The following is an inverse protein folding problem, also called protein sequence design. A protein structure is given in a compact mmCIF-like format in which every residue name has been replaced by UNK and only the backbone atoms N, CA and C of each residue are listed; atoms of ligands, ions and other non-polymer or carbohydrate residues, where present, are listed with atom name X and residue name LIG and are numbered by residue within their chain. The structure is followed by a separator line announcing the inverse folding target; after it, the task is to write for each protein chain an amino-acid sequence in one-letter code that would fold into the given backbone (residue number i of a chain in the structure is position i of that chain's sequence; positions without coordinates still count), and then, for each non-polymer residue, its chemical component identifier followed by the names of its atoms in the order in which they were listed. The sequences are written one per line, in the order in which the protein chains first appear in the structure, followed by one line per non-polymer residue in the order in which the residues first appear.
data_IF_299845698755
#
_entry.id   IF_299845698755
#
_cell.length_a   1.000
_cell.length_b   1.000
_cell.length_c   1.000
_cell.angle_alpha   90.00
_cell.angle_beta   90.00
_cell.angle_gamma   90.00
#
_symmetry.space_group_name_H-M   'P 1'
#
loop_
_entity.id
_entity.type
_entity.pdbx_description
1 polymer ?
#
# COMPACT_ATOMS: atom_id res chain seq x y z
N UNK A 1 37.89 -14.33 -4.94
CA UNK A 1 36.26 -14.76 -4.57
C UNK A 1 35.69 -13.81 -4.71
N UNK A 2 34.60 -14.00 -5.61
CA UNK A 2 33.61 -12.92 -6.24
C UNK A 2 32.83 -12.90 -4.54
N UNK A 3 32.42 -12.10 -3.64
CA UNK A 3 31.31 -11.93 -3.07
C UNK A 3 29.84 -12.90 -3.70
N UNK A 4 29.43 -13.74 -2.72
CA UNK A 4 28.22 -13.93 -2.81
C UNK A 4 26.73 -13.04 -2.79
N UNK A 5 25.96 -12.30 -3.38
CA UNK A 5 25.22 -11.65 -2.91
C UNK A 5 24.53 -12.29 -1.40
N UNK A 6 24.64 -13.43 -1.18
CA UNK A 6 23.80 -13.72 0.23
C UNK A 6 24.60 -13.90 1.43
N UNK A 7 25.99 -13.71 0.82
CA UNK A 7 27.04 -13.31 2.11
C UNK A 7 26.67 -12.38 2.86
N UNK A 8 26.09 -11.03 2.96
CA UNK A 8 25.33 -9.85 3.44
C UNK A 8 24.69 -10.82 4.50
N UNK A 9 24.25 -9.87 5.89
CA UNK A 9 23.64 -10.13 6.56
C UNK A 9 22.08 -9.83 6.01
N UNK A 10 21.28 -10.96 6.83
CA UNK A 10 19.73 -10.61 6.47
C UNK A 10 19.32 -9.28 6.54
N UNK A 11 20.16 -8.94 7.70
CA UNK A 11 19.59 -7.38 8.27
C UNK A 11 19.81 -6.39 7.39
N UNK A 12 21.08 -6.61 6.98
CA UNK A 12 20.89 -5.39 5.60
C UNK A 12 20.20 -5.16 4.46
N UNK A 13 20.05 -6.67 3.70
CA UNK A 13 18.98 -7.14 2.79
C UNK A 13 17.46 -6.47 3.14
N UNK A 14 17.36 -6.94 4.09
CA UNK A 14 15.79 -6.08 4.63
C UNK A 14 16.03 -4.62 4.54
N UNK A 15 17.13 -4.22 5.10
CA UNK A 15 17.55 -2.63 4.94
C UNK A 15 17.42 -2.22 3.60
N UNK A 16 18.40 -2.43 2.66
CA UNK A 16 18.37 -2.37 1.47
C UNK A 16 16.51 -2.41 0.59
N UNK A 17 16.02 -3.75 0.95
CA UNK A 17 14.47 -3.55 0.32
C UNK A 17 13.42 -2.47 0.87
N UNK A 18 14.15 -1.23 2.46
CA UNK A 18 13.35 -0.54 2.60
C UNK A 18 13.68 0.74 1.33
N UNK A 19 14.61 0.73 0.50
CA UNK A 19 14.58 1.84 -0.50
C UNK A 19 14.23 1.22 -2.05
N UNK A 20 14.02 0.12 -1.95
CA UNK A 20 12.94 0.03 -3.15
C UNK A 20 11.20 -0.20 -3.26
N UNK A 21 10.95 -0.17 -4.36
CA UNK A 21 9.40 -0.45 -4.33
C UNK A 21 9.36 -1.71 -4.14
N UNK A 22 7.95 -1.90 -3.68
CA UNK A 22 7.78 -3.15 -3.30
C UNK A 22 7.70 -4.64 -4.23
N UNK A 23 6.91 -3.88 -5.32
CA UNK A 23 6.91 -4.34 -6.58
C UNK A 23 8.33 -4.85 -7.42
N UNK A 24 9.18 -3.97 -7.21
CA UNK A 24 10.36 -4.55 -7.65
C UNK A 24 11.17 -5.16 -6.56
N UNK A 25 11.06 -4.99 -5.40
CA UNK A 25 11.63 -5.89 -4.51
C UNK A 25 11.08 -7.64 -4.80
N UNK A 26 9.61 -7.66 -4.99
CA UNK A 26 9.36 -8.92 -5.58
C UNK A 26 9.63 -9.47 -6.60
N UNK A 27 9.28 -8.64 -7.40
CA UNK A 27 9.87 -9.30 -8.92
C UNK A 27 11.34 -9.85 -9.05
N UNK A 28 12.24 -8.37 -8.62
CA UNK A 28 13.55 -9.19 -9.04
C UNK A 28 13.82 -10.12 -8.05
N UNK A 29 13.50 -10.08 -7.05
CA UNK A 29 14.11 -11.20 -6.05
C UNK A 29 12.99 -12.40 -5.30
N UNK A 30 11.68 -12.77 -6.15
CA UNK A 30 11.26 -14.07 -5.99
C UNK A 30 11.81 -14.81 -6.78
N UNK A 31 11.79 -16.27 -6.28
CA UNK A 31 12.23 -17.38 -7.16
C UNK A 31 13.70 -17.27 -7.07
N UNK A 32 14.70 -16.89 -6.78
CA UNK A 32 15.85 -16.52 -7.13
C UNK A 32 16.50 -17.34 -6.45
N UNK A 33 16.36 -18.23 -5.65
CA UNK A 33 16.99 -18.73 -4.31
C UNK A 33 16.24 -18.60 -3.26
N UNK A 34 16.19 -19.98 -2.07
CA UNK A 34 16.05 -20.18 -0.80
C UNK A 34 16.35 -19.10 -0.11
N UNK A 35 17.49 -18.44 0.06
CA UNK A 35 17.61 -17.51 0.71
C UNK A 35 17.07 -16.13 0.91
N UNK A 36 16.80 -15.59 -0.67
CA UNK A 36 15.47 -14.29 -0.67
C UNK A 36 14.49 -14.62 -0.93
N UNK A 37 13.77 -15.68 -1.11
CA UNK A 37 12.55 -16.28 -0.83
C UNK A 37 12.43 -16.24 0.74
N UNK A 38 12.93 -16.49 1.60
CA UNK A 38 13.44 -16.13 3.09
C UNK A 38 13.20 -15.54 3.61
N UNK A 39 13.87 -13.86 3.03
CA UNK A 39 13.80 -12.52 3.12
C UNK A 39 12.53 -11.84 2.74
N UNK A 40 12.19 -12.21 1.34
CA UNK A 40 10.53 -12.18 1.09
C UNK A 40 9.78 -12.36 2.42
N UNK A 41 9.49 -13.83 2.94
CA UNK A 41 8.81 -14.04 3.39
C UNK A 41 9.30 -13.75 5.07
N UNK A 42 9.61 -12.81 5.33
CA UNK A 42 10.32 -12.58 7.14
C UNK A 42 9.03 -11.31 7.22
N UNK A 43 8.74 -11.86 8.54
CA UNK A 43 7.80 -10.79 9.26
C UNK A 43 8.28 -9.50 9.23
N UNK A 44 9.77 -9.33 9.27
CA UNK A 44 10.51 -8.06 9.28
C UNK A 44 10.75 -7.49 8.54
N UNK A 45 10.53 -7.69 6.74
CA UNK A 45 10.55 -7.02 6.05
C UNK A 45 9.35 -5.87 5.88
N UNK A 46 9.71 -4.26 5.24
CA UNK A 46 8.74 -3.69 5.10
C UNK A 46 9.05 -3.11 3.83
N UNK A 47 7.63 -3.67 3.12
CA UNK A 47 7.34 -2.76 1.60
C UNK A 47 6.75 -1.53 1.60
N UNK A 48 7.55 -0.97 0.93
CA UNK A 48 7.30 0.28 0.40
C UNK A 48 6.32 0.27 -0.51
N UNK A 49 4.77 0.59 -1.13
CA UNK A 49 4.50 -0.22 -2.21
C UNK A 49 3.04 1.72 -2.56
N UNK A 50 4.19 1.85 -4.53
CA UNK A 50 3.35 2.80 -4.80
C UNK A 50 2.19 1.92 -5.96
N UNK A 51 1.02 2.88 -6.28
CA UNK A 51 0.33 1.78 -7.25
C UNK A 51 0.38 3.02 -7.84
N UNK A 52 0.76 2.29 -9.10
CA UNK A 52 1.12 3.30 -10.85
C UNK A 52 0.28 3.07 -11.83
N UNK A 53 -0.38 2.01 -11.95
CA UNK A 53 -1.47 1.52 -12.66
C UNK A 53 -2.90 2.51 -12.22
N UNK A 54 -3.50 2.80 -13.68
CA UNK A 54 -4.96 3.55 -13.99
C UNK A 54 -5.32 2.18 -14.21
N UNK A 55 -5.96 1.26 -12.94
CA UNK A 55 -6.80 0.34 -13.20
C UNK A 55 -7.83 0.71 -13.39
N UNK A 56 -8.59 1.34 -14.87
CA UNK A 56 -9.54 1.77 -15.20
C UNK A 56 -11.42 0.48 -15.35
N UNK A 57 -10.57 -0.60 -15.20
CA UNK A 57 -11.19 -1.82 -14.84
C UNK A 57 -11.35 -2.31 -13.51
N UNK A 58 -12.89 -2.22 -12.94
CA UNK A 58 -13.28 -2.88 -12.26
C UNK A 58 -13.15 -3.72 -11.32
N UNK A 59 -11.63 -4.43 -11.93
CA UNK A 59 -10.76 -5.42 -11.55
C UNK A 59 -9.78 -5.31 -10.97
N UNK A 60 -9.04 -5.25 -9.62
CA UNK A 60 -7.57 -4.94 -9.68
C UNK A 60 -6.92 -6.33 -10.46
N UNK A 61 -5.85 -6.05 -10.86
CA UNK A 61 -5.15 -6.74 -11.74
C UNK A 61 -4.86 -7.62 -10.58
N UNK A 62 -4.70 -9.22 -11.22
CA UNK A 62 -4.95 -10.16 -10.04
C UNK A 62 -3.37 -10.92 -10.11
N UNK A 63 -2.18 -10.23 -10.68
CA UNK A 63 -0.94 -11.03 -10.83
C UNK A 63 0.10 -10.27 -9.80
N UNK A 64 0.20 -9.32 -9.67
CA UNK A 64 1.24 -8.57 -9.11
C UNK A 64 1.65 -8.46 -7.47
N UNK A 65 0.60 -9.23 -7.06
CA UNK A 65 0.40 -9.31 -5.64
C UNK A 65 0.31 -10.02 -4.62
N UNK A 66 -0.31 -11.34 -5.32
CA UNK A 66 0.06 -12.83 -5.16
C UNK A 66 0.91 -13.66 -4.11
N UNK A 67 2.41 -12.87 -4.60
CA UNK A 67 3.44 -13.32 -3.91
C UNK A 67 3.83 -12.39 -2.66
N UNK A 68 3.14 -11.25 -2.65
CA UNK A 68 3.18 -10.20 -1.56
C UNK A 68 2.64 -10.75 -0.31
N UNK A 69 3.36 -11.34 0.73
CA UNK A 69 2.67 -10.93 1.83
C UNK A 69 1.95 -9.74 2.34
N UNK A 70 0.84 -9.76 2.38
CA UNK A 70 0.22 -8.09 2.75
C UNK A 70 0.79 -7.51 4.11
N UNK A 71 0.61 -8.31 5.37
CA UNK A 71 1.40 -8.21 6.30
C UNK A 71 2.61 -7.32 6.43
N UNK A 72 3.28 -7.15 5.43
CA UNK A 72 4.95 -6.88 5.16
C UNK A 72 4.69 -5.27 4.61
N UNK A 73 3.31 -5.33 4.01
CA UNK A 73 2.71 -3.95 3.29
C UNK A 73 3.09 -2.78 4.81
N UNK A 74 4.20 -1.76 4.77
CA UNK A 74 4.76 -0.95 5.74
C UNK A 74 3.79 0.36 5.46
N UNK A 75 3.52 0.65 4.01
CA UNK A 75 3.54 1.96 3.77
C UNK A 75 2.93 1.66 1.85
N UNK A 76 1.53 2.79 2.06
CA UNK A 76 0.73 2.36 0.07
C UNK A 76 1.05 3.88 0.34
N UNK A 77 1.21 4.54 -1.30
CA UNK A 77 0.87 5.61 -1.86
C UNK A 77 0.23 5.44 -3.17
N UNK A 78 -0.76 6.24 -3.53
CA UNK A 78 -1.22 6.34 -4.85
C UNK A 78 -0.62 8.02 -5.56
N UNK A 79 -1.07 7.77 -6.75
CA UNK A 79 -0.58 8.41 -7.78
C UNK A 79 -2.40 9.02 -7.77
N UNK A 80 -2.12 10.55 -8.55
CA UNK A 80 -3.57 11.71 -9.23
C UNK A 80 -4.29 10.17 -10.05
N UNK A 81 -5.42 10.56 -9.53
CA UNK A 81 -6.12 9.60 -10.53
C UNK A 81 -7.08 7.97 -10.32
N UNK A 82 -5.76 7.80 -9.44
CA UNK A 82 -5.61 5.85 -8.94
C UNK A 82 -6.71 5.70 -7.42
N UNK A 83 -7.11 6.69 -6.94
CA UNK A 83 -7.93 6.51 -5.69
C UNK A 83 -8.89 5.42 -5.43
N UNK A 84 -9.56 5.06 -6.55
CA UNK A 84 -10.50 4.02 -6.70
C UNK A 84 -10.08 3.01 -6.60
N UNK A 85 -8.94 2.34 -7.35
CA UNK A 85 -8.20 1.10 -7.63
C UNK A 85 -7.79 1.02 -5.37
N UNK A 86 -6.80 2.13 -4.78
CA UNK A 86 -6.84 1.90 -3.83
C UNK A 86 -8.72 1.36 -2.69
N UNK A 87 -9.02 2.12 -2.90
CA UNK A 87 -10.47 2.17 -2.34
C UNK A 87 -10.73 0.58 -2.40
N UNK A 88 -10.70 -0.19 -3.52
CA UNK A 88 -11.20 -1.50 -3.78
C UNK A 88 -10.29 -2.46 -3.27
N UNK A 89 -9.10 -1.71 -3.26
CA UNK A 89 -8.08 -2.39 -2.69
C UNK A 89 -8.31 -2.44 -1.41
N UNK A 90 -8.10 -1.73 -0.30
CA UNK A 90 -8.39 -1.63 0.61
C UNK A 90 -9.56 -2.40 1.58
N UNK A 91 -10.62 -2.06 0.67
CA UNK A 91 -12.17 -3.13 0.77
C UNK A 91 -12.07 -4.74 0.62
N UNK A 92 -10.80 -5.30 0.27
CA UNK A 92 -11.09 -6.49 0.31
C UNK A 92 -9.96 -7.02 1.20
N UNK A 93 -8.99 -5.91 0.94
CA UNK A 93 -7.64 -6.70 1.95
C UNK A 93 -7.09 -5.55 3.04
N UNK A 94 -8.07 -4.30 3.90
CA UNK A 94 -7.69 -4.20 4.89
C UNK A 94 -7.15 -4.98 5.99
N UNK A 95 -8.18 -5.82 6.19
CA UNK A 95 -7.44 -6.44 7.44
C UNK A 95 -6.57 -7.42 7.63
N UNK A 96 -5.87 -7.62 6.39
CA UNK A 96 -4.68 -8.31 5.96
C UNK A 96 -3.18 -7.35 6.02
N UNK A 97 -3.90 -6.02 6.49
CA UNK A 97 -2.54 -5.07 6.05
C UNK A 97 -2.18 -4.46 7.67
N UNK A 98 -1.85 -5.28 8.73
CA UNK A 98 -1.60 -5.61 9.74
C UNK A 98 -0.78 -4.48 10.45
N UNK A 99 0.90 -4.55 9.27
CA UNK A 99 1.78 -3.45 9.61
C UNK A 99 2.02 -2.46 8.83
N UNK A 100 0.47 -1.98 8.06
CA UNK A 100 0.32 -1.00 7.28
C UNK A 100 0.63 0.83 8.59
N UNK A 101 1.13 1.46 8.14
CA UNK A 101 1.34 2.62 8.89
C UNK A 101 1.49 3.99 8.74
N UNK A 102 1.16 3.57 6.71
CA UNK A 102 1.51 4.85 6.43
C UNK A 102 0.84 4.87 4.83
N UNK A 103 -0.26 5.40 5.11
CA UNK A 103 -1.26 5.64 3.76
C UNK A 103 -1.41 6.95 3.13
N UNK A 104 -1.25 7.38 1.84
CA UNK A 104 -0.87 8.38 1.17
C UNK A 104 -2.24 8.32 0.27
N UNK A 105 -3.16 8.97 -0.40
CA UNK A 105 -4.16 9.00 -1.32
C UNK A 105 -4.26 10.31 -2.04
N UNK A 106 -4.77 10.49 -3.62
CA UNK A 106 -5.26 11.74 -3.54
C UNK A 106 -6.53 11.43 -4.34
N UNK A 107 -7.74 11.66 -3.88
CA UNK A 107 -9.21 12.23 -4.00
C UNK A 107 -9.60 13.31 -4.62
N UNK A 108 -10.23 13.02 -5.97
CA UNK A 108 -10.51 13.68 -7.08
C UNK A 108 -12.44 13.69 -7.03
N UNK A 109 -12.50 14.60 -7.08
CA UNK A 109 -14.12 15.19 -7.36
C UNK A 109 -14.93 13.92 -8.11
N UNK A 110 -14.38 13.10 -8.57
CA UNK A 110 -15.81 11.84 -9.41
C UNK A 110 -16.43 11.01 -8.42
N UNK A 111 -17.76 11.59 -8.41
CA UNK A 111 -18.97 10.96 -8.05
C UNK A 111 -19.02 9.59 -7.18
N UNK A 112 -18.09 9.49 -6.03
CA UNK A 112 -18.15 8.32 -4.88
C UNK A 112 -18.08 8.49 -3.44
N UNK A 113 -19.36 9.52 -3.10
CA UNK A 113 -19.54 9.69 -1.64
C UNK A 113 -19.67 8.25 -1.15
N UNK A 114 -19.83 6.99 -1.58
CA UNK A 114 -19.73 5.21 -1.27
C UNK A 114 -18.59 4.86 -1.15
N UNK A 115 -17.47 5.30 -1.94
CA UNK A 115 -15.74 5.26 -2.03
C UNK A 115 -15.26 5.88 -0.83
N UNK A 116 -15.99 7.15 -0.13
CA UNK A 116 -15.10 7.90 0.71
C UNK A 116 -15.95 7.22 2.13
N UNK A 117 -16.75 6.62 2.25
CA UNK A 117 -17.82 5.41 3.19
C UNK A 117 -16.92 4.40 3.11
N UNK A 118 -16.88 3.47 2.16
CA UNK A 118 -15.58 2.11 2.08
C UNK A 118 -14.65 2.40 2.43
N UNK A 119 -13.74 3.65 2.48
CA UNK A 119 -12.12 3.86 2.60
C UNK A 119 -12.44 4.45 3.99
N UNK A 120 -13.16 4.99 5.04
CA UNK A 120 -13.29 5.22 5.94
C UNK A 120 -13.82 3.71 6.74
N UNK A 121 -14.91 2.98 6.38
CA UNK A 121 -14.81 1.06 6.70
C UNK A 121 -13.32 0.60 6.81
N UNK A 122 -12.74 0.66 5.78
CA UNK A 122 -11.76 0.11 5.26
C UNK A 122 -10.58 0.45 6.45
N UNK A 123 -10.44 1.70 6.52
CA UNK A 123 -9.40 2.63 8.00
C UNK A 123 -9.83 1.74 9.15
N UNK A 124 -10.94 1.46 9.79
CA UNK A 124 -11.01 1.08 10.77
C UNK A 124 -10.61 -0.24 10.99
N UNK A 125 -10.60 -1.26 10.28
CA UNK A 125 -9.90 -2.08 9.91
C UNK A 125 -8.81 -2.35 9.73
N UNK A 126 -7.90 -0.89 9.80
CA UNK A 126 -6.23 -1.18 10.04
C UNK A 126 -5.86 -0.62 11.48
N UNK A 127 -5.78 -1.36 12.30
CA UNK A 127 -5.32 -0.90 13.28
C UNK A 127 -4.09 -0.51 13.95
N UNK A 128 -2.85 -0.45 13.30
CA UNK A 128 -1.76 -0.06 13.12
C UNK A 128 -1.42 1.11 12.44
N UNK A 129 -2.48 1.82 11.68
CA UNK A 129 -2.11 2.93 11.01
C UNK A 129 -1.85 4.04 11.58
N UNK A 130 -1.10 4.60 11.98
CA UNK A 130 -0.52 5.53 12.38
C UNK A 130 -0.30 7.14 11.35
N UNK A 131 -0.15 6.59 10.09
CA UNK A 131 -0.08 8.21 9.60
C UNK A 131 -1.35 8.39 7.91
N UNK A 132 -1.95 9.13 7.28
CA UNK A 132 -2.89 8.94 6.94
C UNK A 132 -2.77 10.56 5.95
N UNK A 133 -2.23 10.71 4.72
CA UNK A 133 -2.07 11.74 4.21
C UNK A 133 -3.10 11.49 3.25
N UNK A 134 -4.13 12.53 3.09
CA UNK A 134 -5.40 12.24 2.39
C UNK A 134 -4.73 13.99 1.81
N UNK A 135 -4.92 13.82 -0.17
CA UNK A 135 -4.76 15.60 -0.73
C UNK A 135 -6.26 15.26 -1.01
N UNK A 136 -7.16 15.89 -0.90
CA UNK A 136 -8.13 16.08 -1.72
C UNK A 136 -8.57 17.42 -2.18
N UNK A 137 -9.13 17.66 -3.68
CA UNK A 137 -9.19 18.73 -4.77
C UNK A 137 -10.65 18.79 -4.59
N UNK A 138 -10.94 19.70 -3.88
CA UNK A 138 -12.14 20.24 -4.34
C UNK A 138 -12.44 21.51 -5.39
N UNK A 139 -13.15 21.15 -6.26
CA UNK A 139 -13.47 22.48 -6.53
C UNK A 139 -15.08 22.48 -6.82
N UNK A 140 -15.17 23.18 -5.63
CA UNK A 140 -16.56 23.92 -5.14
C UNK A 140 -17.74 22.19 -4.96
N UNK A 141 -17.84 22.03 -3.75
CA UNK A 141 -18.49 20.88 -2.73
C UNK A 141 -19.22 21.17 -1.65
N UNK A 142 -20.33 20.84 -1.71
CA UNK A 142 -21.33 21.70 -0.66
C UNK A 142 -21.87 20.90 0.13
N UNK A 143 -21.00 19.44 0.25
CA UNK A 143 -21.00 18.23 1.74
C UNK A 143 -19.84 18.33 2.24
N UNK A 144 -19.17 19.00 3.71
CA UNK A 144 -18.15 19.32 3.86
C UNK A 144 -18.09 18.13 4.98
N UNK A 145 -19.22 17.75 5.47
CA UNK A 145 -19.20 17.02 6.48
C UNK A 145 -18.44 15.35 6.24
N UNK A 146 -18.63 14.69 5.38
CA UNK A 146 -17.58 13.90 5.36
C UNK A 146 -16.14 13.56 4.78
N UNK A 147 -16.00 15.04 4.60
CA UNK A 147 -14.58 15.73 4.90
C UNK A 147 -13.78 15.51 6.09
N UNK A 148 -15.08 16.34 7.26
CA UNK A 148 -14.35 16.12 8.54
C UNK A 148 -14.22 15.20 8.63
N UNK A 149 -15.03 13.47 8.88
CA UNK A 149 -14.55 12.58 9.07
C UNK A 149 -13.03 12.09 9.35
N UNK A 150 -12.94 12.45 7.48
CA UNK A 150 -11.35 12.26 6.84
C UNK A 150 -10.15 12.89 7.82
N UNK A 151 -10.72 13.96 8.53
CA UNK A 151 -9.65 14.95 9.62
C UNK A 151 -9.38 14.37 10.22
N UNK A 152 -10.58 13.36 10.98
CA UNK A 152 -10.64 12.83 12.40
C UNK A 152 -9.12 11.84 12.25
N UNK A 153 -8.76 11.50 10.72
CA UNK A 153 -7.58 10.41 10.56
C UNK A 153 -6.11 11.05 10.39
N UNK A 154 -6.01 12.53 10.05
CA UNK A 154 -5.31 13.27 9.53
C UNK A 154 -4.40 13.56 10.92
N UNK A 155 -3.71 13.23 11.36
CA UNK A 155 -2.44 13.59 12.21
C UNK A 155 -1.03 13.70 11.69
#
# INVERSE_FOLDING_TARGET
MIPQAENLPREIWLYIFTFLEGHDVVQSFSCLNVFFDSLLHSSHLQLHIRIRQNESNERLPESTWSHINLQNIYSISVGRRKANCLIQFLRWHAQYLVSLRSLSIYLRKSKLYTNIQFLIYALEQIPSLKRIRIKYIAKSDPNIDNLKLLTTYIF
#
